data_IF_336599560728
#
_entry.id   IF_336599560728
#
_cell.length_a   1.000
_cell.length_b   1.000
_cell.length_c   1.000
_cell.angle_alpha   90.00
_cell.angle_beta   90.00
_cell.angle_gamma   90.00
#
_symmetry.space_group_name_H-M   'P 1'
#
loop_
_entity.id
_entity.type
_entity.pdbx_description
1 polymer ?
#
# COMPACT_ATOMS: atom_id res chain seq x y z
N UNK A 1 -0.26 -39.15 1.43
CA UNK A 1 -1.19 -38.65 1.13
C UNK A 1 -0.75 -36.81 1.87
N UNK A 2 -0.99 -36.45 0.71
CA UNK A 2 -0.95 -34.29 1.26
C UNK A 2 -1.90 -34.40 2.02
N UNK A 3 -1.76 -33.96 3.67
CA UNK A 3 -3.09 -33.59 4.29
C UNK A 3 -3.30 -32.02 3.84
N UNK A 4 -5.00 -32.04 3.12
CA UNK A 4 -5.13 -30.59 2.76
C UNK A 4 -4.88 -29.48 3.99
N UNK A 5 -4.16 -28.74 4.11
CA UNK A 5 -4.27 -27.94 5.36
C UNK A 5 -6.03 -26.98 5.25
N UNK A 6 -6.19 -26.69 6.11
CA UNK A 6 -7.58 -25.93 6.70
C UNK A 6 -7.57 -24.81 6.07
N UNK A 7 -8.25 -23.63 5.29
CA UNK A 7 -7.73 -22.12 5.26
C UNK A 7 -8.15 -21.33 6.59
N UNK A 8 -6.75 -20.97 6.55
CA UNK A 8 -6.37 -19.72 7.60
C UNK A 8 -7.21 -18.42 7.17
N UNK A 9 -8.14 -18.75 8.71
CA UNK A 9 -8.91 -16.75 8.86
C UNK A 9 -7.75 -15.91 8.94
N UNK A 10 -6.84 -14.98 9.16
CA UNK A 10 -6.30 -14.26 9.34
C UNK A 10 -7.70 -13.11 10.36
N UNK A 11 -7.39 -12.85 11.06
CA UNK A 11 -8.13 -11.17 11.82
C UNK A 11 -7.41 -10.50 12.06
N UNK A 12 -8.00 -8.96 12.48
CA UNK A 12 -7.03 -7.94 13.48
C UNK A 12 -6.23 -9.19 14.49
N UNK A 13 -6.75 -9.68 15.37
CA UNK A 13 -6.44 -10.51 16.48
C UNK A 13 -5.19 -11.25 16.68
N UNK A 14 -4.68 -11.77 15.21
CA UNK A 14 -3.79 -12.41 14.69
C UNK A 14 -2.45 -11.53 13.99
N UNK A 15 -2.33 -10.30 14.16
CA UNK A 15 -2.13 -9.46 13.92
C UNK A 15 -0.48 -9.51 15.24
N UNK A 16 0.24 -10.43 14.72
CA UNK A 16 1.90 -10.87 15.64
C UNK A 16 2.37 -9.69 15.88
N UNK A 17 2.84 -8.92 14.88
CA UNK A 17 3.79 -7.64 15.19
C UNK A 17 2.67 -6.46 16.05
N UNK A 18 1.65 -6.13 15.79
CA UNK A 18 1.05 -5.48 16.38
C UNK A 18 -0.05 -5.71 17.65
N UNK A 19 0.28 -6.71 18.03
CA UNK A 19 -0.78 -7.82 19.55
C UNK A 19 -0.97 -6.29 20.37
N UNK A 20 -1.64 -5.42 20.84
CA UNK A 20 -2.07 -4.45 22.02
C UNK A 20 -1.27 -3.08 21.65
N UNK A 21 -0.64 -3.12 20.18
CA UNK A 21 -0.54 -1.71 19.94
C UNK A 21 -1.37 -1.13 18.84
N UNK A 22 -2.59 -1.46 18.47
CA UNK A 22 -3.78 -1.33 17.94
C UNK A 22 -4.71 -0.36 18.72
N UNK A 23 -4.77 0.82 18.42
CA UNK A 23 -5.63 1.28 19.65
C UNK A 23 -7.28 1.16 18.98
N UNK A 24 -8.46 1.96 20.12
CA UNK A 24 -9.35 1.56 19.58
C UNK A 24 -9.74 1.96 18.84
N UNK A 25 -9.83 3.27 18.14
CA UNK A 25 -10.01 4.09 17.12
C UNK A 25 -9.28 3.82 15.98
N UNK A 26 -7.46 2.99 16.07
CA UNK A 26 -6.82 2.35 14.86
C UNK A 26 -8.04 1.31 14.39
N UNK A 27 -8.36 0.43 15.57
CA UNK A 27 -9.90 -0.82 15.07
C UNK A 27 -10.65 -0.52 14.47
N UNK A 28 -11.30 0.84 15.01
CA UNK A 28 -12.34 1.06 14.15
C UNK A 28 -12.70 1.60 12.83
N UNK A 29 -11.14 2.25 12.23
CA UNK A 29 -10.84 2.68 10.80
C UNK A 29 -10.68 1.36 10.20
N UNK A 30 -9.86 0.38 10.51
CA UNK A 30 -9.39 -0.32 9.84
C UNK A 30 -10.88 -1.38 9.76
N UNK A 31 -11.92 -1.42 10.57
CA UNK A 31 -12.93 -2.00 10.13
C UNK A 31 -13.94 -1.13 9.16
N UNK A 32 -13.96 -0.05 8.94
CA UNK A 32 -14.37 0.73 7.82
C UNK A 32 -13.86 0.17 6.53
N UNK A 33 -12.39 -0.13 6.58
CA UNK A 33 -11.95 -0.68 5.16
C UNK A 33 -12.82 -1.68 4.73
N UNK A 34 -13.23 -2.04 4.35
CA UNK A 34 -14.44 -3.05 3.56
C UNK A 34 -14.54 -3.20 2.16
N UNK A 35 -14.55 -4.50 1.75
CA UNK A 35 -15.00 -4.99 -0.10
C UNK A 35 -16.60 -3.89 0.25
N UNK A 36 -17.43 -4.18 1.23
CA UNK A 36 -18.73 -3.47 1.09
C UNK A 36 -18.64 -2.06 0.83
N UNK A 37 -17.25 -1.10 1.65
CA UNK A 37 -17.21 0.35 1.35
C UNK A 37 -16.76 0.04 0.04
N UNK A 38 -16.22 -0.37 -0.49
CA UNK A 38 -15.22 -0.22 -1.65
C UNK A 38 -16.70 -0.17 -3.22
N UNK A 39 -17.58 -1.90 -2.60
CA UNK A 39 -19.04 -1.83 -3.68
C UNK A 39 -19.49 -0.57 -3.79
N UNK A 40 -19.89 0.15 -1.67
CA UNK A 40 -20.41 1.18 -2.19
C UNK A 40 -20.26 2.18 -2.77
N UNK A 41 -18.85 2.87 -2.50
CA UNK A 41 -18.53 3.68 -3.63
C UNK A 41 -18.78 3.30 -4.74
N UNK A 42 -18.22 2.62 -5.75
CA UNK A 42 -17.95 2.36 -6.93
C UNK A 42 -19.10 2.58 -7.36
N UNK A 43 -20.75 2.54 -6.36
CA UNK A 43 -21.72 2.56 -6.88
C UNK A 43 -22.40 3.66 -6.96
N UNK A 44 -21.77 4.70 -6.30
CA UNK A 44 -21.98 5.89 -6.01
C UNK A 44 -20.66 6.86 -5.95
N UNK A 45 -20.32 6.98 -7.70
CA UNK A 45 -19.20 7.57 -7.78
C UNK A 45 -18.76 8.95 -7.68
N UNK A 46 -19.87 9.48 -7.68
CA UNK A 46 -20.01 11.74 -7.56
C UNK A 46 -18.95 11.84 -8.54
N UNK A 47 -19.13 12.04 -9.71
CA UNK A 47 -17.95 12.39 -10.41
C UNK A 47 -16.44 12.19 -10.10
N UNK A 48 -15.71 10.98 -8.62
CA UNK A 48 -14.79 10.97 -8.40
C UNK A 48 -14.22 9.72 -9.31
N UNK A 49 -12.76 10.06 -9.66
CA UNK A 49 -11.73 9.03 -10.26
C UNK A 49 -11.45 7.89 -9.55
N UNK A 50 -11.90 6.80 -9.67
CA UNK A 50 -11.35 5.46 -8.94
C UNK A 50 -9.95 4.76 -9.59
N UNK A 51 -9.18 5.13 -8.45
CA UNK A 51 -7.72 4.27 -8.70
C UNK A 51 -7.65 2.49 -8.16
N UNK A 52 -7.35 1.86 -8.58
CA UNK A 52 -6.86 0.67 -8.07
C UNK A 52 -5.10 0.33 -8.32
N UNK A 53 -4.61 0.17 -6.66
CA UNK A 53 -3.27 -0.32 -7.19
C UNK A 53 -2.91 -1.87 -6.44
N UNK A 54 -2.08 -2.63 -7.35
CA UNK A 54 -1.75 -4.04 -6.99
C UNK A 54 -0.52 -3.74 -6.88
N UNK A 55 -0.30 -4.96 -5.04
CA UNK A 55 0.86 -5.61 -5.01
C UNK A 55 1.52 -6.47 -6.08
N UNK A 56 3.19 -6.24 -6.37
CA UNK A 56 3.48 -7.74 -7.14
C UNK A 56 3.41 -8.99 -5.98
N UNK A 57 3.72 -8.69 -4.85
CA UNK A 57 3.15 -10.39 -4.10
C UNK A 57 1.94 -10.60 -4.15
N UNK A 58 0.30 -9.86 -4.18
CA UNK A 58 -0.55 -10.20 -4.58
C UNK A 58 -0.66 -10.54 -5.70
N UNK A 59 -0.21 -10.33 -6.70
CA UNK A 59 -0.13 -10.48 -7.73
C UNK A 59 0.63 -12.04 -7.93
N UNK A 60 1.41 -12.31 -7.68
CA UNK A 60 2.79 -13.29 -7.54
C UNK A 60 1.77 -14.75 -6.79
N UNK A 61 0.66 -14.13 -5.54
CA UNK A 61 -0.05 -15.64 -4.84
C UNK A 61 -0.98 -15.59 -5.76
N UNK A 62 -1.70 -14.82 -6.33
CA UNK A 62 -2.72 -15.10 -7.31
C UNK A 62 -2.21 -15.86 -8.74
N UNK A 63 -0.99 -15.37 -8.84
CA UNK A 63 -0.98 -16.28 -10.06
C UNK A 63 0.26 -18.11 -9.49
N UNK A 64 0.36 -17.87 -8.68
CA UNK A 64 0.98 -18.99 -7.99
C UNK A 64 -0.19 -20.24 -7.64
N UNK A 65 -1.81 -19.74 -7.00
CA UNK A 65 -3.11 -19.74 -7.86
C UNK A 65 -3.33 -21.20 -9.02
N UNK A 66 -3.37 -20.04 -9.80
CA UNK A 66 -3.18 -20.38 -11.42
C UNK A 66 -2.54 -21.71 -11.21
N UNK A 67 -0.87 -21.73 -10.97
CA UNK A 67 -0.23 -22.92 -11.14
C UNK A 67 -1.04 -24.18 -10.39
N UNK A 68 -1.65 -23.68 -9.09
CA UNK A 68 -1.86 -25.36 -8.42
C UNK A 68 -2.91 -25.77 -9.47
N UNK A 69 -3.63 -25.21 -10.02
CA UNK A 69 -4.62 -25.56 -10.47
C UNK A 69 -4.14 -25.75 -12.13
N UNK A 70 -2.95 -26.59 -12.29
CA UNK A 70 -2.10 -26.66 -13.59
C UNK A 70 -2.52 -25.78 -15.09
N UNK A 71 -2.78 -24.20 -14.58
CA UNK A 71 -2.87 -23.59 -15.74
C UNK A 71 -1.72 -22.51 -15.67
N UNK A 72 -0.64 -22.04 -16.31
CA UNK A 72 -0.09 -21.70 -16.26
C UNK A 72 -0.05 -19.87 -17.54
N UNK A 73 0.36 -18.94 -16.09
CA UNK A 73 -0.03 -17.79 -16.77
C UNK A 73 1.08 -16.62 -16.59
N UNK A 74 1.62 -16.13 -17.42
CA UNK A 74 2.24 -14.57 -17.22
C UNK A 74 1.82 -13.67 -16.60
N UNK A 75 2.63 -13.19 -15.44
CA UNK A 75 2.45 -11.72 -14.85
C UNK A 75 1.63 -10.66 -15.46
N UNK A 76 2.23 -10.77 -16.88
CA UNK A 76 1.65 -9.62 -17.85
C UNK A 76 0.40 -9.87 -18.24
N UNK A 77 -0.15 -11.44 -18.53
CA UNK A 77 -1.39 -11.74 -18.64
C UNK A 77 -2.37 -11.85 -17.59
N UNK A 78 -1.77 -11.97 -16.36
CA UNK A 78 -2.72 -11.96 -15.34
C UNK A 78 -3.44 -10.67 -14.89
N UNK A 79 -2.26 -9.53 -14.64
CA UNK A 79 -2.27 -8.02 -14.36
C UNK A 79 -3.22 -7.96 -15.40
N UNK A 80 -3.32 -7.68 -17.00
CA UNK A 80 -4.01 -7.73 -17.52
C UNK A 80 -5.55 -7.69 -17.50
N UNK A 81 -6.00 -9.48 -17.18
CA UNK A 81 -7.03 -9.45 -17.14
C UNK A 81 -7.44 -9.42 -15.78
N UNK A 82 -7.15 -9.16 -14.82
CA UNK A 82 -7.48 -8.19 -13.57
C UNK A 82 -8.11 -6.68 -13.94
N UNK A 83 -7.34 -6.69 -14.45
CA UNK A 83 -7.33 -5.24 -14.65
C UNK A 83 -8.85 -4.54 -15.77
N UNK A 84 -8.88 -5.68 -16.68
CA UNK A 84 -10.08 -5.79 -17.43
C UNK A 84 -11.06 -6.10 -16.26
N UNK A 85 -11.63 -7.20 -16.09
CA UNK A 85 -12.61 -7.33 -14.63
C UNK A 85 -12.44 -6.26 -13.59
N UNK A 86 -11.39 -5.53 -13.04
CA UNK A 86 -11.44 -4.45 -12.29
C UNK A 86 -12.44 -3.18 -12.93
N UNK A 87 -11.97 -2.61 -14.00
CA UNK A 87 -12.24 -1.91 -15.26
C UNK A 87 -14.07 -2.05 -15.35
N UNK A 88 -14.05 -3.29 -15.62
CA UNK A 88 -15.82 -3.72 -15.96
C UNK A 88 -16.56 -3.62 -14.25
N UNK A 89 -15.79 -3.92 -13.33
CA UNK A 89 -16.45 -3.37 -12.13
C UNK A 89 -16.35 -1.26 -12.07
N UNK A 90 -15.50 -0.98 -12.36
CA UNK A 90 -15.68 0.90 -12.83
C UNK A 90 -14.55 1.22 -11.82
N UNK A 91 -13.41 0.57 -12.10
CA UNK A 91 -12.40 1.51 -12.14
C UNK A 91 -11.92 1.97 -13.30
N UNK A 92 -11.59 3.27 -12.98
CA UNK A 92 -10.96 3.95 -14.25
C UNK A 92 -9.33 3.97 -14.10
N UNK A 93 -8.66 3.92 -13.04
CA UNK A 93 -7.15 3.29 -13.33
C UNK A 93 -7.21 1.79 -12.48
N UNK A 94 -6.31 1.03 -13.09
CA UNK A 94 -5.70 -0.34 -12.92
C UNK A 94 -4.19 -0.05 -12.54
N UNK A 95 -3.70 0.21 -11.62
CA UNK A 95 -1.98 0.10 -11.56
C UNK A 95 -1.40 -1.10 -10.69
N UNK A 96 -0.24 -1.43 -10.93
CA UNK A 96 0.43 -2.24 -10.25
C UNK A 96 1.68 -1.45 -9.66
N UNK A 97 2.17 -1.76 -8.09
CA UNK A 97 2.92 -1.22 -7.09
C UNK A 97 4.43 -0.54 -7.63
N UNK A 98 4.56 -1.46 -8.56
CA UNK A 98 6.26 -0.84 -9.45
C UNK A 98 6.85 -0.29 -9.44
N UNK A 99 5.69 1.07 -10.04
CA UNK A 99 6.57 2.09 -10.21
C UNK A 99 6.79 2.93 -8.37
N UNK A 100 5.69 2.95 -7.70
CA UNK A 100 5.86 3.42 -6.24
C UNK A 100 6.67 2.42 -5.72
N UNK A 101 7.40 1.83 -5.26
CA UNK A 101 8.23 0.54 -5.27
C UNK A 101 9.56 1.66 -5.45
N UNK A 102 9.53 1.75 -6.68
CA UNK A 102 11.17 1.98 -7.26
C UNK A 102 11.16 3.45 -6.65
N UNK A 103 10.16 4.42 -6.80
CA UNK A 103 10.00 5.93 -6.59
C UNK A 103 10.90 6.35 -4.94
N UNK A 104 10.26 5.03 -4.14
CA UNK A 104 10.38 4.74 -2.85
C UNK A 104 11.70 4.33 -2.56
N UNK A 105 12.47 3.21 -3.24
CA UNK A 105 13.59 2.68 -3.58
C UNK A 105 14.65 4.05 -3.50
N UNK A 106 14.45 5.01 -4.57
CA UNK A 106 14.95 6.22 -5.06
C UNK A 106 15.12 7.22 -3.69
N UNK A 107 13.92 7.26 -2.77
CA UNK A 107 13.98 8.11 -2.09
C UNK A 107 14.61 7.87 -0.98
N UNK A 108 14.67 6.47 -0.79
CA UNK A 108 15.01 6.08 0.70
C UNK A 108 16.94 5.87 0.46
N UNK A 109 17.22 5.49 -0.73
CA UNK A 109 18.49 6.29 -1.52
C UNK A 109 19.49 7.34 -1.11
N UNK A 110 18.29 8.27 -1.39
CA UNK A 110 18.58 9.86 -1.20
C UNK A 110 18.52 10.44 0.05
N UNK A 111 17.84 9.59 0.63
CA UNK A 111 17.99 9.97 2.14
C UNK A 111 18.69 9.40 2.88
N UNK A 112 19.84 8.16 2.40
CA UNK A 112 20.80 7.48 3.00
C UNK A 112 21.97 8.58 3.03
N UNK A 113 22.32 8.45 1.47
CA UNK A 113 23.23 9.61 1.11
C UNK A 113 23.32 11.08 2.42
N UNK A 114 22.05 11.63 1.58
CA UNK A 114 21.72 12.85 2.74
C UNK A 114 22.08 12.58 4.58
N UNK A 115 21.86 11.93 5.31
CA UNK A 115 22.01 11.10 6.86
C UNK A 115 23.36 11.05 6.73
N UNK A 116 24.17 10.39 5.93
CA UNK A 116 25.69 9.78 5.90
C UNK A 116 26.27 11.37 5.53
N UNK A 117 25.97 12.37 4.60
CA UNK A 117 27.02 13.45 4.53
C UNK A 117 26.75 14.24 6.28
N UNK A 118 25.47 14.47 6.35
CA UNK A 118 24.87 15.24 7.25
C UNK A 118 25.91 14.57 8.83
N UNK A 119 25.95 13.47 8.98
CA UNK A 119 26.67 12.88 10.43
C UNK A 119 27.99 13.67 10.12
N UNK A 120 28.57 13.56 9.15
CA UNK A 120 30.12 14.88 9.48
C UNK A 120 29.97 16.68 9.67
N UNK A 121 28.35 17.08 9.85
CA UNK A 121 28.64 18.34 9.92
C UNK A 121 28.10 18.57 11.24
N UNK A 122 26.76 17.99 11.67
CA UNK A 122 25.84 18.46 12.83
C UNK A 122 25.33 17.23 13.30
N UNK A 123 25.66 15.88 13.40
CA UNK A 123 25.03 14.65 14.24
C UNK A 123 23.62 14.65 14.19
N UNK A 124 22.91 15.70 13.57
CA UNK A 124 21.39 15.46 13.81
C UNK A 124 21.11 13.88 13.51
N UNK A 125 21.65 13.48 12.09
CA UNK A 125 20.65 12.33 11.78
C UNK A 125 21.92 10.91 12.03
N UNK A 126 21.09 9.76 12.70
CA UNK A 126 21.48 8.43 13.15
C UNK A 126 22.00 8.14 12.13
N UNK A 127 22.84 7.01 12.20
CA UNK A 127 22.79 5.65 11.19
C UNK A 127 23.48 4.58 12.68
N UNK A 128 22.86 3.27 11.80
CA UNK A 128 22.30 2.80 10.58
C UNK A 128 20.81 3.05 10.46
N UNK A 129 20.33 3.79 9.42
CA UNK A 129 19.03 4.09 8.70
C UNK A 129 18.42 2.78 9.18
N UNK A 130 17.21 2.49 9.11
CA UNK A 130 16.06 1.70 9.53
C UNK A 130 14.97 2.10 8.71
N UNK A 131 14.98 1.50 7.67
CA UNK A 131 13.76 1.28 6.72
C UNK A 131 12.41 0.38 6.81
N UNK A 132 11.57 0.65 6.55
CA UNK A 132 10.58 -0.26 6.88
C UNK A 132 9.29 0.35 6.00
N UNK A 133 8.58 -0.54 5.06
CA UNK A 133 6.77 -0.47 4.43
C UNK A 133 6.28 -1.50 5.23
N UNK A 134 6.23 -1.94 6.43
CA UNK A 134 5.28 -2.49 7.28
C UNK A 134 4.97 -1.54 8.78
N UNK A 135 3.48 -0.92 8.69
CA UNK A 135 3.09 0.31 9.33
C UNK A 135 3.31 -0.39 10.88
N UNK A 136 2.91 -1.51 10.78
CA UNK A 136 2.98 -2.42 12.36
C UNK A 136 3.97 -2.24 13.09
N UNK A 137 5.21 -2.88 12.62
CA UNK A 137 6.32 -2.38 12.49
C UNK A 137 6.84 -0.75 12.81
N UNK A 138 6.17 0.45 12.26
CA UNK A 138 6.18 1.83 13.05
C UNK A 138 5.85 1.91 14.40
N UNK A 139 4.15 1.50 13.94
CA UNK A 139 3.60 1.69 15.39
C UNK A 139 4.60 0.89 16.58
N UNK A 140 4.68 -0.52 16.43
CA UNK A 140 5.89 -1.26 17.39
C UNK A 140 6.70 -0.03 17.71
N UNK A 141 7.62 0.23 16.90
CA UNK A 141 8.84 1.64 17.36
C UNK A 141 8.28 2.64 17.90
N UNK A 142 7.45 2.98 17.74
CA UNK A 142 7.16 4.22 18.09
C UNK A 142 6.31 4.23 19.77
N UNK A 143 5.81 2.52 20.23
CA UNK A 143 4.99 2.91 21.02
C UNK A 143 5.92 2.56 22.36
N UNK A 144 6.45 1.06 21.51
CA UNK A 144 7.60 0.21 22.46
C UNK A 144 8.99 0.82 22.57
N UNK A 145 9.62 1.32 21.78
CA UNK A 145 11.13 1.33 21.29
C UNK A 145 11.32 2.84 20.62
N UNK A 146 11.05 4.27 21.67
CA UNK A 146 11.07 5.54 20.97
C UNK A 146 12.87 6.08 20.72
N UNK A 147 13.53 5.28 21.58
CA UNK A 147 14.99 5.48 21.24
C UNK A 147 15.33 4.92 19.67
N UNK A 148 14.87 4.01 19.30
CA UNK A 148 15.02 3.63 17.36
C UNK A 148 14.23 4.72 16.68
N UNK A 149 13.32 5.67 16.79
CA UNK A 149 12.35 6.82 16.05
C UNK A 149 13.87 7.34 14.82
N UNK A 150 14.96 8.13 15.63
CA UNK A 150 15.49 8.70 15.14
C UNK A 150 17.06 8.01 13.46
N UNK A 151 16.34 6.96 13.77
CA UNK A 151 17.36 5.51 12.96
C UNK A 151 16.24 5.35 12.14
N UNK A 152 14.92 5.80 11.93
CA UNK A 152 13.62 5.24 11.51
C UNK A 152 14.11 6.21 9.71
N UNK A 153 13.64 5.94 8.82
CA UNK A 153 13.46 6.43 7.91
C UNK A 153 12.27 7.27 7.06
N UNK A 154 12.18 8.40 6.84
CA UNK A 154 11.40 9.30 6.69
C UNK A 154 10.62 8.87 5.80
N UNK A 155 10.78 8.39 4.68
CA UNK A 155 10.69 8.00 3.19
C UNK A 155 9.24 7.05 3.85
N UNK A 156 7.92 8.02 2.59
CA UNK A 156 7.04 7.29 2.78
C UNK A 156 7.02 5.85 2.19
N UNK A 157 6.34 4.77 2.75
CA UNK A 157 6.36 3.54 2.37
C UNK A 157 5.49 3.18 0.20
N UNK A 158 5.84 2.08 -0.13
CA UNK A 158 5.11 2.31 -1.78
C UNK A 158 4.24 2.40 -1.49
N UNK A 159 3.18 2.04 -0.71
CA UNK A 159 1.27 2.09 -0.22
C UNK A 159 1.09 3.70 -0.78
N UNK A 160 2.01 4.87 0.28
CA UNK A 160 1.85 6.04 1.03
C UNK A 160 2.35 6.49 -0.73
N UNK A 161 3.45 6.01 -1.08
CA UNK A 161 3.98 6.79 -2.51
C UNK A 161 2.62 6.57 -3.78
N UNK A 162 2.12 5.46 -3.76
CA UNK A 162 0.96 5.01 -4.74
C UNK A 162 0.06 6.18 -4.56
N UNK A 163 -0.21 6.17 -3.19
CA UNK A 163 -1.51 7.40 -3.00
C UNK A 163 -1.24 8.50 -3.19
N UNK A 164 -0.23 8.83 -3.18
CA UNK A 164 0.23 10.19 -3.99
C UNK A 164 0.42 10.27 -5.30
N UNK A 165 0.71 8.90 -5.84
CA UNK A 165 0.52 9.27 -7.68
C UNK A 165 -1.00 9.03 -7.93
N UNK A 166 -1.82 8.17 -6.84
CA UNK A 166 -3.19 8.22 -7.56
C UNK A 166 -3.74 9.72 -7.42
N UNK A 167 -3.45 10.02 -6.55
CA UNK A 167 -3.83 11.32 -6.29
C UNK A 167 -3.22 12.89 -7.23
N UNK A 168 -2.27 13.05 -7.13
CA UNK A 168 -1.56 13.81 -7.99
C UNK A 168 -1.60 13.68 -9.58
N UNK A 169 -1.34 12.52 -10.10
CA UNK A 169 -1.52 12.48 -11.43
C UNK A 169 -2.47 11.45 -11.97
N UNK A 170 -2.44 9.98 -11.60
CA UNK A 170 -3.77 9.31 -12.12
C UNK A 170 -5.17 9.67 -12.36
N UNK A 171 -5.33 10.29 -11.04
CA UNK A 171 -6.96 11.05 -10.87
C UNK A 171 -7.05 12.13 -11.86
N UNK A 172 -6.58 13.34 -11.75
CA UNK A 172 -6.29 14.13 -12.37
C UNK A 172 -6.60 14.23 -13.94
N UNK A 173 -5.52 13.16 -14.40
CA UNK A 173 -5.73 12.18 -15.72
C UNK A 173 -6.72 12.31 -15.93
N UNK A 174 -7.68 11.48 -15.25
CA UNK A 174 -8.95 10.60 -15.47
C UNK A 174 -10.33 11.89 -15.72
N UNK A 175 -9.73 12.90 -14.65
CA UNK A 175 -11.19 13.91 -14.62
C UNK A 175 -10.74 14.96 -15.34
N UNK A 176 -9.68 14.48 -16.50
CA UNK A 176 -9.34 16.04 -17.77
C UNK A 176 -8.86 17.30 -16.94
N UNK A 177 -8.59 17.22 -15.28
CA UNK A 177 -7.68 18.30 -15.03
C UNK A 177 -6.32 18.43 -15.63
N UNK A 178 -5.78 19.44 -16.44
CA UNK A 178 -4.96 19.68 -16.62
C UNK A 178 -3.80 20.24 -16.12
N UNK A 179 -4.44 20.70 -14.59
CA UNK A 179 -3.30 21.47 -13.58
C UNK A 179 -3.84 20.37 -12.19
N UNK A 180 -3.18 20.03 -11.31
CA UNK A 180 -3.66 18.90 -10.43
C UNK A 180 -3.91 20.40 -8.85
N UNK A 181 -5.18 20.75 -8.44
CA UNK A 181 -5.48 21.37 -7.97
C UNK A 181 -5.50 20.77 -6.44
N UNK A 182 -5.40 21.48 -5.28
CA UNK A 182 -5.67 20.60 -3.82
C UNK A 182 -7.05 20.20 -4.02
N UNK A 183 -8.00 20.48 -4.86
CA UNK A 183 -9.12 20.22 -4.53
C UNK A 183 -9.30 19.26 -5.66
N UNK A 184 -8.52 18.45 -6.30
CA UNK A 184 -8.68 17.07 -7.13
C UNK A 184 -7.94 15.86 -6.21
N UNK A 185 -7.41 16.32 -5.40
CA UNK A 185 -6.78 14.93 -4.54
C UNK A 185 -8.25 14.68 -3.67
N UNK A 186 -8.97 15.10 -3.89
CA UNK A 186 -10.79 14.74 -2.50
C UNK A 186 -11.33 14.03 -3.61
N UNK A 187 -10.94 14.18 -5.11
CA UNK A 187 -12.40 14.11 -5.93
C UNK A 187 -11.07 11.68 -6.24
N UNK A 188 -10.19 11.75 -5.54
CA UNK A 188 -9.94 10.19 -6.03
C UNK A 188 -10.05 9.70 -4.74
N UNK A 189 -10.73 8.47 -4.85
CA UNK A 189 -10.99 7.52 -4.70
C UNK A 189 -9.96 6.04 -4.65
N UNK A 190 -9.06 5.82 -4.22
CA UNK A 190 -7.42 4.80 -3.94
C UNK A 190 -7.76 3.85 -3.31
N UNK A 191 -7.91 2.84 -3.98
CA UNK A 191 -8.16 1.30 -3.63
C UNK A 191 -6.65 0.29 -3.43
N UNK A 192 -5.97 0.02 -2.43
CA UNK A 192 -4.76 -0.70 -2.49
C UNK A 192 -5.02 -2.03 -2.49
N UNK A 193 -4.89 -3.41 -3.08
CA UNK A 193 -4.66 -4.43 -3.03
C UNK A 193 -2.93 -5.41 -2.07
N UNK A 194 -3.24 -5.26 -1.34
CA UNK A 194 -1.95 -5.70 -0.17
C UNK A 194 -1.96 -6.84 0.67
N UNK A 195 -0.94 -7.72 0.69
CA UNK A 195 -1.29 -8.90 1.41
C UNK A 195 -1.33 -9.37 2.87
N UNK A 196 -0.41 -7.61 3.15
CA UNK A 196 -1.00 -7.69 4.99
C UNK A 196 -1.73 -6.88 5.34
N UNK A 197 -2.54 -7.14 6.11
CA UNK A 197 -3.74 -6.55 6.74
C UNK A 197 -3.46 -5.17 7.44
N UNK A 198 -2.12 -5.34 8.49
CA UNK A 198 -1.74 -4.37 8.71
C UNK A 198 -1.06 -2.89 7.57
N UNK A 199 -1.59 -2.77 6.15
CA UNK A 199 -1.12 -2.30 5.50
C UNK A 199 -2.79 -1.34 5.52
N UNK A 200 -3.34 -1.80 6.16
CA UNK A 200 -4.94 -1.09 6.06
C UNK A 200 -4.73 0.85 7.61
N UNK A 201 -3.57 0.28 7.81
CA UNK A 201 -2.95 1.41 9.03
C UNK A 201 -2.89 2.34 8.56
N UNK A 202 -1.94 2.29 6.99
CA UNK A 202 -1.42 3.49 6.12
C UNK A 202 -1.94 4.15 5.25
N UNK A 203 -3.79 3.72 5.24
CA UNK A 203 -4.74 4.10 4.18
C UNK A 203 -5.40 5.23 4.90
#
# INVERSE_FOLDING_TARGET
>A
ARTRLETAQISLNDCLACSGCVTSAETVLIGQQSIDEVRQELNDKRGRAFVITISSQSLASLAARFLQEKRYISKGILLARIAAKLRSLGFDVVADLSLARHLAVRAHTREFFARRAAKHIDGSFKLPMLASACPGWVCYAEKAHSELLPYVAATKSPQQVAGVLAKRIYGPQTLGALQASENCARDVYHVVVMPCYDKKLEA
#
